data_IF_055268660258
#
_entry.id   IF_055268660258
#
_cell.length_a   1.000
_cell.length_b   1.000
_cell.length_c   1.000
_cell.angle_alpha   90.00
_cell.angle_beta   90.00
_cell.angle_gamma   90.00
#
_symmetry.space_group_name_H-M   'P 1'
#
loop_
_entity.id
_entity.type
_entity.pdbx_description
1 polymer ?
#
# COMPACT_ATOMS: atom_id res chain seq x y z
N UNK A 1 12.20 16.62 -11.85
CA UNK A 1 12.02 15.34 -11.27
C UNK A 1 10.59 15.48 -10.71
N UNK A 2 10.20 16.58 -10.39
CA UNK A 2 8.56 16.65 -9.71
C UNK A 2 7.81 15.62 -10.35
N UNK A 3 7.27 15.88 -11.78
CA UNK A 3 6.40 15.23 -12.45
C UNK A 3 6.73 13.46 -12.95
N UNK A 4 8.34 13.58 -12.71
CA UNK A 4 8.45 11.54 -12.58
C UNK A 4 7.94 11.14 -11.84
N UNK A 5 7.60 11.80 -10.23
CA UNK A 5 6.92 10.81 -8.96
C UNK A 5 5.82 10.81 -9.60
N UNK A 6 4.98 11.37 -10.68
CA UNK A 6 3.56 11.22 -11.04
C UNK A 6 3.65 9.79 -11.77
N UNK A 7 4.45 10.24 -12.18
CA UNK A 7 4.74 8.15 -13.36
C UNK A 7 5.16 7.36 -11.87
N UNK A 8 6.00 7.46 -11.02
CA UNK A 8 6.70 6.85 -10.27
C UNK A 8 5.63 6.05 -9.25
N UNK A 9 5.41 7.31 -8.48
CA UNK A 9 4.93 6.95 -6.87
C UNK A 9 2.55 6.79 -7.63
N UNK A 10 2.64 8.07 -7.90
CA UNK A 10 0.79 7.96 -8.79
C UNK A 10 0.44 6.69 -9.36
N UNK A 11 1.23 6.48 -10.47
CA UNK A 11 0.98 5.97 -11.51
C UNK A 11 1.60 4.24 -10.93
N UNK A 12 2.74 4.19 -10.74
CA UNK A 12 3.46 2.84 -10.21
C UNK A 12 2.95 2.36 -9.05
N UNK A 13 3.38 3.12 -8.19
CA UNK A 13 2.19 2.88 -6.65
C UNK A 13 1.07 3.14 -6.49
N UNK A 14 0.30 4.25 -6.49
CA UNK A 14 -0.95 4.42 -6.60
C UNK A 14 -2.05 3.38 -7.43
N UNK A 15 -1.56 3.21 -8.69
CA UNK A 15 -2.42 3.02 -9.52
C UNK A 15 -2.71 1.13 -9.69
N UNK A 16 -1.45 0.52 -9.62
CA UNK A 16 -0.92 -0.80 -9.19
C UNK A 16 -1.89 -1.29 -8.12
N UNK A 17 -2.01 -0.82 -6.95
CA UNK A 17 -2.41 -0.96 -5.59
C UNK A 17 -3.21 -1.41 -5.93
N UNK A 18 -4.37 -0.47 -6.51
CA UNK A 18 -6.00 -0.50 -6.83
C UNK A 18 -6.06 -1.07 -7.26
N UNK A 19 -5.51 -1.75 -8.60
CA UNK A 19 -5.32 -3.48 -9.26
C UNK A 19 -5.54 -4.26 -8.73
N UNK A 20 -4.54 -4.43 -7.80
CA UNK A 20 -3.95 -5.75 -6.89
C UNK A 20 -4.81 -6.14 -5.91
N UNK A 21 -5.30 -4.65 -5.25
CA UNK A 21 -6.62 -4.53 -4.40
C UNK A 21 -7.88 -5.57 -5.32
N UNK A 22 -7.97 -5.16 -6.23
CA UNK A 22 -9.32 -5.31 -7.13
C UNK A 22 -8.76 -6.91 -7.41
N UNK A 23 -7.63 -7.32 -7.42
CA UNK A 23 -7.64 -8.88 -8.07
C UNK A 23 -7.57 -9.32 -6.74
N UNK A 24 -7.15 -8.80 -5.77
CA UNK A 24 -6.80 -9.62 -4.01
C UNK A 24 -9.01 -9.75 -3.70
N UNK A 25 -9.08 -9.25 -4.06
CA UNK A 25 -10.51 -8.74 -3.76
C UNK A 25 -11.48 -9.97 -4.64
N UNK A 26 -11.07 -9.80 -6.04
CA UNK A 26 -11.96 -10.70 -6.89
C UNK A 26 -11.57 -12.14 -6.21
N UNK A 27 -9.95 -12.90 -5.94
CA UNK A 27 -9.57 -14.10 -5.47
C UNK A 27 -10.43 -14.28 -4.15
N UNK A 28 -10.51 -13.24 -2.93
CA UNK A 28 -11.05 -13.59 -1.96
C UNK A 28 -12.61 -14.35 -2.07
N UNK A 29 -13.52 -13.18 -3.00
CA UNK A 29 -14.53 -14.06 -3.26
C UNK A 29 -15.02 -15.54 -4.01
N UNK A 30 -14.16 -15.56 -4.81
CA UNK A 30 -13.83 -16.61 -5.26
C UNK A 30 -13.31 -17.87 -4.26
N UNK A 31 -12.55 -17.73 -3.78
CA UNK A 31 -12.01 -18.55 -3.02
C UNK A 31 -12.51 -18.90 -1.50
N UNK A 32 -13.13 -17.55 -0.57
CA UNK A 32 -13.63 -17.79 0.62
C UNK A 32 -14.58 -18.11 0.91
N UNK A 33 -15.93 -17.45 -0.02
CA UNK A 33 -17.72 -17.34 -0.20
C UNK A 33 -18.29 -16.65 0.55
N UNK A 34 -17.42 -15.66 1.31
CA UNK A 34 -17.98 -14.89 1.35
C UNK A 34 -19.12 -13.49 0.88
N UNK A 35 -20.01 -12.96 1.35
CA UNK A 35 -20.96 -12.61 0.49
C UNK A 35 -19.98 -11.49 -0.18
N UNK A 36 -20.08 -11.10 -1.59
CA UNK A 36 -19.54 -10.40 -2.58
C UNK A 36 -19.56 -8.68 -1.62
N UNK A 37 -20.80 -8.36 -1.46
CA UNK A 37 -21.06 -7.20 -1.01
C UNK A 37 -20.34 -6.87 0.20
N UNK A 38 -19.81 -7.75 1.37
CA UNK A 38 -18.56 -7.12 2.02
C UNK A 38 -17.13 -6.98 1.54
N UNK A 39 -16.80 -7.86 0.78
CA UNK A 39 -15.88 -7.55 0.59
C UNK A 39 -15.76 -6.36 -0.48
N UNK A 40 -16.73 -5.96 -1.01
CA UNK A 40 -16.35 -4.63 -2.22
C UNK A 40 -16.42 -3.43 -0.93
N UNK A 41 -17.37 -3.64 0.19
CA UNK A 41 -17.25 -2.44 1.05
C UNK A 41 -16.04 -1.88 1.79
N UNK A 42 -15.29 -3.24 1.93
CA UNK A 42 -13.72 -3.35 2.25
C UNK A 42 -12.93 -2.86 1.51
N UNK A 43 -13.15 -2.96 0.34
CA UNK A 43 -12.21 -2.87 -0.94
C UNK A 43 -12.40 -1.31 -1.47
N UNK A 44 -13.83 -0.32 -0.97
CA UNK A 44 -13.54 0.59 -1.48
C UNK A 44 -13.44 1.56 -0.73
N UNK A 45 -13.36 1.02 1.17
CA UNK A 45 -13.10 1.93 1.47
C UNK A 45 -11.23 1.78 1.90
N UNK A 46 -10.56 0.97 1.42
CA UNK A 46 -9.06 0.78 1.16
C UNK A 46 -8.73 1.71 -0.33
N UNK A 47 -9.30 1.75 -1.17
CA UNK A 47 -9.35 2.38 -2.48
C UNK A 47 -9.28 3.98 -1.83
N UNK A 48 -10.27 4.17 -1.45
CA UNK A 48 -10.60 5.60 -0.62
C UNK A 48 -9.62 6.35 0.11
N UNK A 49 -8.85 5.32 0.97
CA UNK A 49 -8.08 5.39 1.75
C UNK A 49 -6.78 5.79 1.00
N UNK A 50 -6.28 4.95 0.29
CA UNK A 50 -4.77 4.85 -0.45
C UNK A 50 -5.12 6.14 -1.22
N UNK A 51 -5.96 6.55 -1.95
CA UNK A 51 -5.99 7.82 -2.87
C UNK A 51 -6.08 9.07 -1.98
N UNK A 52 -6.85 9.33 -1.07
CA UNK A 52 -6.99 10.45 0.29
C UNK A 52 -5.49 10.31 0.56
N UNK A 53 -4.47 9.22 1.15
CA UNK A 53 -3.26 9.62 1.49
C UNK A 53 -2.22 9.90 0.13
N UNK A 54 -2.04 8.83 -0.64
CA UNK A 54 -1.15 8.87 -1.62
C UNK A 54 -1.24 10.10 -2.56
N UNK A 55 -2.13 10.59 -3.01
CA UNK A 55 -2.03 11.50 -4.11
C UNK A 55 -1.60 12.74 -3.20
N UNK A 56 -1.38 13.04 -2.11
CA UNK A 56 -1.25 14.31 -1.51
C UNK A 56 0.55 13.73 -0.60
N UNK A 57 0.63 12.40 -0.54
CA UNK A 57 1.17 11.56 0.11
C UNK A 57 2.94 11.48 -1.13
N UNK A 58 2.43 11.60 -2.43
CA UNK A 58 3.39 12.10 -3.08
C UNK A 58 4.53 13.01 -2.86
N UNK A 59 4.33 13.96 -1.84
CA UNK A 59 5.11 15.00 -1.68
C UNK A 59 6.35 14.70 -0.78
N UNK A 60 6.38 12.97 -0.38
CA UNK A 60 7.26 12.70 0.65
C UNK A 60 8.25 12.81 -0.55
N UNK A 61 8.59 12.32 -2.07
CA UNK A 61 9.53 12.65 -2.72
C UNK A 61 10.33 14.06 -3.06
N UNK A 62 9.85 15.24 -3.03
CA UNK A 62 9.51 16.27 -3.29
C UNK A 62 10.60 17.19 -2.24
N UNK A 63 10.67 16.73 -1.38
CA UNK A 63 11.46 17.37 -0.14
C UNK A 63 12.85 17.81 -0.20
N UNK A 64 13.67 17.44 -0.76
CA UNK A 64 15.10 17.57 -1.27
C UNK A 64 15.34 18.01 -2.80
N UNK A 65 14.09 17.86 -3.56
CA UNK A 65 14.50 18.40 -4.92
C UNK A 65 14.16 19.65 -5.39
N UNK A 66 14.49 20.96 -4.87
CA UNK A 66 13.92 22.01 -4.56
C UNK A 66 12.65 22.59 -5.30
N UNK A 67 12.03 21.79 -4.22
CA UNK A 67 10.45 22.20 -4.06
C UNK A 67 9.99 22.95 -2.67
N UNK A 68 9.03 24.06 -3.02
CA UNK A 68 8.53 24.79 -1.85
C UNK A 68 8.62 23.68 -0.27
N UNK A 69 9.12 24.67 0.38
CA UNK A 69 9.53 23.70 2.07
C UNK A 69 8.17 23.58 2.69
N UNK A 70 7.15 24.20 1.92
CA UNK A 70 5.59 23.27 2.71
C UNK A 70 5.34 21.92 2.23
N UNK A 71 6.16 20.93 1.37
CA UNK A 71 5.82 19.77 0.80
C UNK A 71 6.35 19.08 2.21
N UNK A 72 7.60 19.70 2.66
CA UNK A 72 7.76 18.91 3.89
C UNK A 72 6.74 18.50 5.22
N UNK A 73 6.15 19.28 5.20
CA UNK A 73 5.06 19.05 6.18
C UNK A 73 3.85 18.18 5.45
N UNK A 74 2.87 18.47 4.38
CA UNK A 74 2.27 18.00 3.49
C UNK A 74 2.63 16.66 3.25
N UNK A 75 3.85 16.43 2.85
CA UNK A 75 3.97 15.19 2.21
C UNK A 75 4.62 14.41 3.42
N UNK A 76 5.33 14.60 4.58
CA UNK A 76 5.23 13.93 6.31
C UNK A 76 3.86 13.17 6.58
N UNK A 77 2.71 14.16 6.25
CA UNK A 77 1.23 13.76 7.06
C UNK A 77 0.67 12.80 6.02
N UNK A 78 0.99 12.98 5.11
CA UNK A 78 -0.18 12.52 4.29
C UNK A 78 0.46 11.25 3.74
N UNK A 79 1.96 11.37 4.00
CA UNK A 79 2.82 10.02 3.61
C UNK A 79 2.99 9.08 4.69
N UNK A 80 2.76 9.44 5.75
CA UNK A 80 2.40 8.72 6.69
C UNK A 80 1.36 8.02 7.39
N UNK A 81 0.21 8.80 6.66
CA UNK A 81 -0.78 7.70 6.32
C UNK A 81 -1.38 6.95 5.50
N UNK A 82 -0.19 6.73 4.90
CA UNK A 82 -0.41 5.45 3.91
C UNK A 82 0.07 3.90 4.29
N UNK A 83 0.64 3.66 5.31
CA UNK A 83 0.60 2.58 5.94
C UNK A 83 -1.04 1.93 6.39
N UNK A 84 -2.00 2.75 6.86
CA UNK A 84 -2.90 2.72 7.19
C UNK A 84 -4.21 1.87 5.97
N UNK A 85 -4.06 1.89 4.59
CA UNK A 85 -4.63 1.29 3.81
C UNK A 85 -3.73 -0.36 3.82
N UNK A 86 -2.35 -0.24 3.78
CA UNK A 86 -1.82 -1.64 4.19
C UNK A 86 -2.21 -2.40 4.90
N UNK A 87 -2.40 -1.77 6.34
CA UNK A 87 -2.64 -2.53 6.97
C UNK A 87 -4.10 -3.04 7.49
N UNK A 88 -4.99 -2.19 6.97
CA UNK A 88 -6.02 -2.65 6.61
C UNK A 88 -6.62 -3.48 5.55
N UNK A 89 -5.76 -3.30 4.61
CA UNK A 89 -5.94 -4.92 3.62
C UNK A 89 -5.46 -5.84 4.22
N UNK A 90 -4.32 -6.17 5.17
CA UNK A 90 -3.63 -7.23 6.08
C UNK A 90 -4.95 -8.15 7.24
N UNK A 91 -5.54 -6.82 7.79
CA UNK A 91 -6.80 -6.98 8.42
C UNK A 91 -7.55 -8.00 7.64
N UNK A 92 -8.17 -7.78 6.62
CA UNK A 92 -9.26 -7.47 5.86
C UNK A 92 -9.15 -9.10 4.83
N UNK A 93 -7.86 -9.13 4.51
CA UNK A 93 -7.50 -10.59 4.16
C UNK A 93 -7.84 -11.48 5.06
N UNK A 94 -7.61 -11.64 6.19
CA UNK A 94 -6.94 -12.65 7.43
C UNK A 94 -8.72 -12.36 7.61
N UNK A 95 -9.38 -11.62 7.84
CA UNK A 95 -11.06 -11.27 8.18
C UNK A 95 -11.84 -12.37 7.40
N UNK A 96 -11.88 -12.27 6.26
CA UNK A 96 -12.19 -12.71 5.12
C UNK A 96 -12.07 -14.32 5.11
N UNK A 97 -10.64 -14.62 4.95
CA UNK A 97 -10.54 -16.09 5.26
C UNK A 97 -10.41 -16.65 6.34
N UNK A 98 -10.65 -16.58 7.24
CA UNK A 98 -10.72 -17.03 8.56
C UNK A 98 -12.64 -17.19 9.08
N UNK A 99 -13.51 -16.07 8.06
CA UNK A 99 -14.84 -16.42 7.98
C UNK A 99 -15.22 -17.12 6.50
N UNK A 100 -14.28 -17.56 6.07
CA UNK A 100 -14.66 -18.47 5.17
C UNK A 100 -16.19 -19.40 4.95
N UNK A 101 -16.52 -19.80 3.91
CA UNK A 101 -18.00 -20.28 4.01
C UNK A 101 -17.85 -21.45 3.26
N UNK A 102 -16.56 -21.76 2.42
CA UNK A 102 -16.05 -23.04 1.46
C UNK A 102 -14.62 -23.36 1.93
N UNK A 103 -14.81 -24.28 1.58
CA UNK A 103 -13.18 -24.78 1.67
C UNK A 103 -13.00 -24.84 0.07
N UNK A 104 -12.27 -23.93 -0.54
CA UNK A 104 -11.55 -23.81 -1.91
C UNK A 104 -10.24 -24.67 -2.09
N UNK A 105 -10.13 -25.81 -3.08
CA UNK A 105 -9.02 -26.33 -3.35
C UNK A 105 -7.53 -25.65 -3.39
N UNK A 106 -8.23 -24.54 -4.35
CA UNK A 106 -6.61 -23.98 -4.43
C UNK A 106 -6.44 -23.25 -3.21
N UNK A 107 -5.35 -23.79 -2.42
CA UNK A 107 -5.12 -23.44 -1.55
C UNK A 107 -3.61 -22.22 -1.96
N UNK A 108 -3.14 -22.26 -3.08
CA UNK A 108 -1.78 -21.79 -3.48
C UNK A 108 -3.08 -20.44 -3.70
N UNK A 109 -3.50 -20.06 -3.80
CA UNK A 109 -4.04 -18.70 -3.99
C UNK A 109 -4.66 -18.00 -2.96
N UNK A 110 -5.53 -18.87 -1.96
CA UNK A 110 -5.36 -18.27 -0.50
C UNK A 110 -3.66 -17.78 0.13
N UNK A 111 -3.38 -18.82 0.09
CA UNK A 111 -1.83 -18.19 0.83
C UNK A 111 -1.25 -16.79 0.00
N UNK A 112 -1.56 -17.51 -1.31
CA UNK A 112 -0.88 -15.72 -1.94
C UNK A 112 -1.73 -14.45 -1.79
N UNK A 113 -2.82 -14.65 -1.62
CA UNK A 113 -3.98 -13.09 -1.45
C UNK A 113 -3.00 -13.05 0.34
N UNK A 114 -3.18 -13.69 1.41
CA UNK A 114 -2.76 -13.93 2.58
C UNK A 114 -1.38 -13.36 2.40
N UNK A 115 -0.47 -13.49 1.81
CA UNK A 115 1.14 -13.64 1.48
C UNK A 115 1.12 -12.12 0.80
N UNK A 116 0.47 -11.93 0.04
CA UNK A 116 0.80 -10.64 -0.90
C UNK A 116 0.16 -9.15 0.43
N UNK A 117 -0.85 -9.54 0.85
CA UNK A 117 -1.52 -8.42 2.35
C UNK A 117 -0.07 -8.31 3.25
N UNK A 118 0.28 -9.31 3.69
CA UNK A 118 0.87 -9.17 4.42
C UNK A 118 2.23 -8.71 4.11
N UNK A 119 3.22 -9.09 2.81
CA UNK A 119 4.53 -8.47 2.13
C UNK A 119 4.26 -7.13 1.92
N UNK A 120 2.70 -6.55 1.55
CA UNK A 120 2.78 -5.29 1.03
C UNK A 120 2.58 -4.41 2.26
N UNK A 121 2.06 -4.98 3.28
CA UNK A 121 2.21 -4.14 4.81
C UNK A 121 3.69 -4.22 5.34
N UNK A 122 4.45 -5.01 5.49
CA UNK A 122 6.09 -4.79 5.50
C UNK A 122 6.69 -4.33 5.06
N UNK A 123 6.39 -4.26 3.30
CA UNK A 123 7.00 -3.42 2.50
C UNK A 123 6.77 -2.14 2.75
N UNK A 124 5.60 -1.82 1.99
CA UNK A 124 5.20 -0.28 1.91
C UNK A 124 4.63 0.12 3.36
N UNK A 125 4.20 -0.43 4.20
CA UNK A 125 3.64 0.34 5.19
C UNK A 125 5.08 0.42 6.65
N UNK A 126 5.39 -0.53 6.60
CA UNK A 126 6.47 -0.75 7.83
C UNK A 126 8.03 -0.15 7.11
N UNK A 127 8.64 -0.61 6.66
CA UNK A 127 9.91 0.11 5.37
C UNK A 127 9.92 0.90 5.09
N UNK A 128 8.66 1.55 4.43
CA UNK A 128 7.68 2.46 4.17
C UNK A 128 7.90 3.87 5.27
N UNK A 129 6.95 3.57 6.06
CA UNK A 129 6.74 4.84 7.28
C UNK A 129 8.49 4.66 7.81
N UNK A 130 9.57 4.21 8.07
CA UNK A 130 10.45 4.37 8.57
C UNK A 130 11.64 5.58 8.10
N UNK A 131 11.45 5.81 6.76
CA UNK A 131 12.07 6.75 6.20
C UNK A 131 11.09 7.51 5.78
N UNK A 132 9.44 7.69 6.19
CA UNK A 132 8.72 8.61 4.86
C UNK A 132 8.97 10.29 5.73
N UNK A 133 8.63 10.71 7.24
CA UNK A 133 9.11 11.93 7.71
C UNK A 133 10.31 12.29 7.52
N UNK A 134 9.64 13.70 6.89
CA UNK A 134 10.95 14.55 6.77
C UNK A 134 12.09 14.71 7.55
N UNK A 135 12.17 14.58 8.77
CA UNK A 135 13.45 15.19 9.32
C UNK A 135 13.88 13.87 9.35
N UNK A 136 13.03 12.51 9.00
CA UNK A 136 14.33 10.91 9.53
C UNK A 136 14.50 10.99 8.10
N UNK A 137 14.10 11.15 6.88
CA UNK A 137 14.21 11.33 5.58
C UNK A 137 15.68 12.00 5.07
N UNK A 138 15.67 13.58 6.01
CA UNK A 138 16.47 14.10 5.88
C UNK A 138 18.10 12.76 5.91
N UNK A 139 17.93 12.46 6.62
CA UNK A 139 19.48 11.42 6.98
C UNK A 139 19.37 10.07 6.41
N UNK A 140 18.08 9.82 5.91
CA UNK A 140 17.90 8.33 5.22
C UNK A 140 17.77 8.44 3.93
N UNK A 141 17.61 9.88 3.02
CA UNK A 141 17.72 9.93 1.63
C UNK A 141 18.24 9.39 0.59
N UNK A 142 18.09 8.47 -0.11
CA UNK A 142 19.44 8.04 -0.94
C UNK A 142 20.16 6.82 -0.14
N UNK A 143 20.22 6.28 1.00
CA UNK A 143 20.24 5.30 1.84
C UNK A 143 20.14 3.62 1.39
N UNK A 144 20.44 2.38 1.90
CA UNK A 144 20.42 1.31 1.59
C UNK A 144 18.65 1.35 2.17
N UNK A 145 18.22 1.92 2.54
CA UNK A 145 16.92 1.99 3.17
C UNK A 145 15.75 2.23 2.51
N UNK A 146 15.83 3.35 1.49
CA UNK A 146 15.49 3.49 0.38
C UNK A 146 15.66 2.03 -0.31
N UNK A 147 16.59 1.39 -0.83
CA UNK A 147 16.24 0.18 -1.58
C UNK A 147 15.76 -0.86 -0.72
N UNK A 148 16.02 -1.47 0.66
CA UNK A 148 15.51 -2.38 1.57
C UNK A 148 14.01 -2.19 0.92
N UNK A 149 13.45 -1.04 1.47
CA UNK A 149 12.10 -0.67 0.99
C UNK A 149 11.50 -0.69 -0.42
N UNK A 150 12.08 -0.06 -1.61
CA UNK A 150 11.96 -0.51 -2.83
C UNK A 150 11.75 -1.81 -3.44
N UNK A 151 12.46 -2.77 -2.65
CA UNK A 151 12.47 -4.29 -3.01
C UNK A 151 11.30 -5.05 -2.32
N UNK A 152 11.47 -4.67 -1.14
CA UNK A 152 10.16 -5.36 -0.16
C UNK A 152 8.76 -5.02 -0.80
N UNK A 153 8.78 -3.79 -1.11
CA UNK A 153 7.15 -2.85 -1.85
C UNK A 153 7.35 -3.77 -2.75
N UNK A 154 8.06 -3.79 -4.33
CA UNK A 154 7.47 -3.86 -4.96
C UNK A 154 7.57 -5.30 -5.49
N UNK A 155 8.50 -6.10 -4.59
CA UNK A 155 8.08 -7.86 -4.78
C UNK A 155 6.92 -8.06 -4.29
N UNK A 156 6.50 -7.41 -2.97
CA UNK A 156 5.41 -7.69 -2.10
C UNK A 156 4.27 -7.39 -2.61
N UNK A 157 4.15 -6.36 -3.07
CA UNK A 157 2.83 -5.48 -3.65
C UNK A 157 2.37 -5.80 -4.98
#
# INVERSE_FOLDING_TARGET
KMYWWWVVHLWVEGVWELIMGAMLAFVLVKVTGVDREVIEKWLYLIIAMTLISGIIGTGHHYFWIGTPGFWQVWGSIFSALEPIPFFMLTIFAFNVVNKRRREHPNKAAVLWALGCAVMGFLGAGVWGFLHTLSFVNYWTHGTQITASHGHMAFYGA
#
